data_IF_252965072346
#
_entry.id   IF_252965072346
#
_cell.length_a   1.000
_cell.length_b   1.000
_cell.length_c   1.000
_cell.angle_alpha   90.00
_cell.angle_beta   90.00
_cell.angle_gamma   90.00
#
_symmetry.space_group_name_H-M   'P 1'
#
loop_
_entity.id
_entity.type
_entity.pdbx_description
1 polymer ?
#
# COMPACT_ATOMS: atom_id res chain seq x y z
N UNK A 1 15.65 23.43 23.31
CA UNK A 1 15.69 22.25 21.92
C UNK A 1 13.95 22.13 21.25
N UNK A 2 14.15 23.45 20.77
CA UNK A 2 13.26 23.21 19.85
C UNK A 2 13.11 23.59 18.42
N UNK A 3 14.50 23.72 17.29
CA UNK A 3 14.37 24.29 15.82
C UNK A 3 13.86 22.97 15.30
N UNK A 4 14.28 21.61 15.58
CA UNK A 4 14.22 20.38 14.74
C UNK A 4 12.50 20.09 14.14
N UNK A 5 11.37 20.15 15.20
CA UNK A 5 10.03 20.39 15.10
C UNK A 5 9.75 21.29 14.19
N UNK A 6 9.82 22.46 13.61
CA UNK A 6 9.96 23.21 12.43
C UNK A 6 10.47 22.57 11.32
N UNK A 7 12.09 22.44 11.70
CA UNK A 7 12.54 21.58 10.33
C UNK A 7 11.85 20.28 9.85
N UNK A 8 11.31 19.40 10.94
CA UNK A 8 10.65 18.29 10.38
C UNK A 8 9.04 18.56 9.86
N UNK A 9 8.69 19.92 9.90
CA UNK A 9 7.15 20.21 9.49
C UNK A 9 7.39 20.66 8.32
N UNK A 10 8.45 21.64 8.38
CA UNK A 10 8.83 21.96 6.94
C UNK A 10 9.21 20.94 5.39
N UNK A 11 10.08 19.99 6.59
CA UNK A 11 10.09 18.60 5.17
C UNK A 11 8.56 17.96 4.89
N UNK A 12 7.85 17.85 6.22
CA UNK A 12 6.49 17.33 6.05
C UNK A 12 5.56 17.79 4.76
N UNK A 13 5.71 19.00 5.47
CA UNK A 13 5.19 20.09 4.43
C UNK A 13 5.19 19.80 2.67
N UNK A 14 6.58 19.50 2.58
CA UNK A 14 6.95 19.40 1.20
C UNK A 14 7.06 17.94 0.56
N UNK A 15 6.74 17.02 1.80
CA UNK A 15 6.41 15.69 1.30
C UNK A 15 4.92 15.59 0.83
N UNK A 16 4.40 16.72 1.67
CA UNK A 16 2.45 16.48 1.52
C UNK A 16 2.23 16.65 0.39
N UNK A 17 2.99 17.53 -0.29
CA UNK A 17 2.75 17.93 -2.07
C UNK A 17 2.15 17.04 -2.79
N UNK A 18 1.07 16.95 -3.27
CA UNK A 18 0.97 15.65 -4.05
C UNK A 18 1.28 15.65 -5.00
N UNK A 19 2.45 15.84 -5.55
CA UNK A 19 3.23 15.95 -6.86
C UNK A 19 3.13 14.08 -7.35
N UNK A 20 2.51 14.33 -8.81
CA UNK A 20 2.34 12.95 -8.81
C UNK A 20 3.81 12.10 -9.80
N UNK A 21 4.73 13.23 -9.76
CA UNK A 21 6.06 13.10 -9.95
C UNK A 21 6.86 12.47 -8.62
N UNK A 22 6.36 12.66 -7.31
CA UNK A 22 6.48 12.18 -5.94
C UNK A 22 6.22 10.68 -5.99
N UNK A 23 5.23 10.80 -6.41
CA UNK A 23 3.84 9.05 -6.56
C UNK A 23 4.20 8.11 -7.57
N UNK A 24 5.15 9.03 -8.47
CA UNK A 24 6.02 7.71 -10.07
C UNK A 24 7.14 7.61 -9.13
N UNK A 25 7.91 8.67 -8.24
CA UNK A 25 9.29 8.15 -8.30
C UNK A 25 9.31 7.08 -7.04
N UNK A 26 8.35 7.38 -6.19
CA UNK A 26 8.46 6.17 -4.93
C UNK A 26 7.96 4.61 -5.80
N UNK A 27 7.03 4.68 -6.25
CA UNK A 27 6.51 3.43 -6.92
C UNK A 27 7.68 3.04 -8.17
N UNK A 28 8.37 3.78 -8.71
CA UNK A 28 9.40 3.36 -9.75
C UNK A 28 10.59 2.96 -8.62
N UNK A 29 10.87 3.69 -7.89
CA UNK A 29 12.27 3.15 -6.67
C UNK A 29 11.88 1.78 -6.25
N UNK A 30 10.20 1.86 -5.46
CA UNK A 30 10.09 0.23 -5.28
C UNK A 30 10.29 -0.44 -5.99
N UNK A 31 9.26 -0.65 -7.70
CA UNK A 31 10.04 -1.81 -8.17
C UNK A 31 11.40 -2.27 -8.22
N UNK A 32 11.97 -1.28 -8.62
CA UNK A 32 13.74 -1.17 -9.16
C UNK A 32 13.91 -1.90 -7.62
N UNK A 33 13.57 -1.60 -6.53
CA UNK A 33 14.57 -2.16 -5.41
C UNK A 33 13.95 -3.90 -5.91
N UNK A 34 12.86 -3.86 -6.10
CA UNK A 34 12.16 -5.38 -5.73
C UNK A 34 12.62 -6.36 -6.94
N UNK A 35 12.86 -5.21 -8.06
CA UNK A 35 13.80 -5.88 -9.19
C UNK A 35 15.01 -6.73 -9.02
N UNK A 36 15.84 -5.83 -8.19
CA UNK A 36 17.12 -5.97 -7.55
C UNK A 36 17.38 -7.05 -7.05
N UNK A 37 16.55 -7.03 -5.78
CA UNK A 37 16.48 -7.82 -4.85
C UNK A 37 16.38 -9.59 -5.26
N UNK A 38 15.07 -9.37 -5.85
CA UNK A 38 14.44 -10.45 -6.35
C UNK A 38 15.02 -11.66 -7.77
N UNK A 39 15.34 -10.74 -8.39
CA UNK A 39 16.35 -11.03 -10.11
C UNK A 39 14.91 -10.54 -11.29
N UNK A 40 14.64 -11.06 -12.24
CA UNK A 40 13.95 -10.78 -13.50
C UNK A 40 13.07 -11.81 -13.43
N UNK A 41 13.20 -13.27 -12.91
CA UNK A 41 12.00 -14.35 -12.74
C UNK A 41 11.23 -13.67 -12.00
N UNK A 42 11.63 -13.67 -10.66
CA UNK A 42 10.82 -12.91 -9.41
C UNK A 42 9.74 -11.84 -9.57
N UNK A 43 10.22 -10.66 -10.24
CA UNK A 43 9.20 -9.85 -10.63
C UNK A 43 8.30 -10.51 -11.51
N UNK A 44 8.42 -11.21 -12.06
CA UNK A 44 6.90 -11.82 -13.09
C UNK A 44 6.32 -12.13 -12.17
N UNK A 45 7.21 -13.11 -11.34
CA UNK A 45 6.22 -13.81 -9.92
C UNK A 45 5.50 -12.87 -8.79
N UNK A 46 6.17 -11.52 -8.93
CA UNK A 46 4.91 -10.51 -8.26
C UNK A 46 4.69 -9.71 -9.12
N UNK A 47 4.49 -9.61 -10.16
CA UNK A 47 3.24 -8.87 -11.10
C UNK A 47 2.51 -9.87 -11.17
N UNK A 48 2.78 -11.10 -11.70
CA UNK A 48 1.22 -12.17 -11.80
C UNK A 48 0.61 -12.01 -10.77
N UNK A 49 1.77 -12.55 -9.43
CA UNK A 49 1.14 -12.56 -7.86
C UNK A 49 0.06 -11.27 -7.11
N UNK A 50 0.34 -10.14 -8.52
CA UNK A 50 -0.21 -9.19 -7.84
C UNK A 50 -1.82 -8.84 -8.89
N UNK A 51 -1.45 -9.00 -10.07
CA UNK A 51 -2.55 -9.01 -10.98
C UNK A 51 -3.16 -10.36 -10.52
N UNK A 52 -2.73 -12.01 -10.44
CA UNK A 52 -3.54 -12.50 -9.76
C UNK A 52 -4.55 -12.06 -8.15
N UNK A 53 -3.92 -11.91 -7.37
CA UNK A 53 -4.46 -11.40 -6.50
C UNK A 53 -5.25 -10.08 -6.38
N UNK A 54 -5.01 -9.08 -7.49
CA UNK A 54 -6.29 -8.29 -7.85
C UNK A 54 -7.32 -8.67 -8.94
N UNK A 55 -7.33 -10.07 -8.90
CA UNK A 55 -8.15 -10.31 -10.10
C UNK A 55 -9.10 -11.05 -8.68
N UNK A 56 -8.31 -12.22 -7.85
CA UNK A 56 -9.23 -12.65 -6.99
C UNK A 56 -9.87 -12.30 -5.80
N UNK A 57 -9.34 -10.60 -5.40
CA UNK A 57 -9.42 -9.67 -4.61
C UNK A 57 -11.05 -9.32 -5.18
N UNK A 58 -10.71 -8.71 -6.57
CA UNK A 58 -12.10 -7.94 -6.95
C UNK A 58 -13.06 -9.01 -7.11
N UNK A 59 -12.76 -10.09 -7.03
CA UNK A 59 -14.02 -11.40 -7.63
C UNK A 59 -14.35 -11.39 -5.92
N UNK A 60 -13.89 -11.63 -4.94
CA UNK A 60 -14.21 -11.72 -4.05
C UNK A 60 -15.27 -10.78 -3.08
N UNK A 61 -13.63 -9.62 -3.34
CA UNK A 61 -14.32 -8.42 -2.66
C UNK A 61 -15.55 -7.27 -3.57
N UNK A 62 -16.19 -8.14 -4.42
CA UNK A 62 -16.93 -7.66 -4.81
C UNK A 62 -17.98 -7.94 -4.58
N UNK A 63 -18.07 -8.81 -3.57
CA UNK A 63 -19.14 -9.10 -2.98
C UNK A 63 -19.41 -8.21 -1.33
N UNK A 64 -19.36 -7.06 -0.89
CA UNK A 64 -19.12 -6.35 0.10
C UNK A 64 -19.78 -6.88 1.68
N UNK A 65 -21.19 -7.84 1.31
CA UNK A 65 -21.27 -8.56 2.25
C UNK A 65 -20.55 -9.61 2.83
N UNK A 66 -19.68 -10.68 1.99
CA UNK A 66 -18.68 -11.41 2.45
C UNK A 66 -17.59 -10.61 2.96
N UNK A 67 -16.64 -9.82 2.21
CA UNK A 67 -16.02 -8.67 3.30
C UNK A 67 -16.55 -8.68 4.49
N UNK A 68 -17.46 -8.17 4.92
CA UNK A 68 -17.92 -7.47 5.97
C UNK A 68 -18.20 -8.81 6.84
N UNK A 69 -18.81 -10.19 6.26
CA UNK A 69 -18.71 -11.26 7.39
C UNK A 69 -17.38 -11.73 7.32
N UNK A 70 -16.36 -11.95 6.94
CA UNK A 70 -15.10 -12.15 6.76
C UNK A 70 -14.14 -10.99 7.81
N UNK A 71 -14.14 -10.14 7.98
CA UNK A 71 -14.17 -8.68 9.14
C UNK A 71 -14.82 -8.89 10.08
N UNK A 72 -16.43 -9.44 10.33
CA UNK A 72 -17.04 -9.74 11.31
C UNK A 72 -16.52 -10.66 12.58
N UNK A 73 -15.92 -11.85 11.56
CA UNK A 73 -14.93 -13.05 11.86
C UNK A 73 -13.74 -12.80 12.65
N UNK A 74 -12.95 -11.58 11.80
CA UNK A 74 -11.94 -11.30 12.14
C UNK A 74 -11.82 -10.34 13.28
N UNK A 75 -12.68 -9.69 13.44
CA UNK A 75 -12.40 -8.43 14.40
C UNK A 75 -14.32 -8.92 14.91
N UNK A 76 -14.37 -9.79 15.60
CA UNK A 76 -15.66 -9.56 16.32
C UNK A 76 -16.02 -8.58 16.67
N UNK A 77 -17.82 -8.70 16.66
CA UNK A 77 -18.63 -6.89 17.34
C UNK A 77 -18.60 -7.31 18.23
N UNK A 78 -17.84 -6.50 19.32
CA UNK A 78 -18.05 -6.37 20.74
C UNK A 78 -17.58 -5.48 21.70
N UNK A 79 -16.45 -4.98 20.24
CA UNK A 79 -15.77 -3.81 21.16
C UNK A 79 -16.32 -2.01 21.28
N UNK A 80 -17.52 -1.76 20.86
CA UNK A 80 -18.09 -0.16 20.51
C UNK A 80 -19.29 -0.61 21.47
N UNK A 81 -19.43 -0.78 22.82
CA UNK A 81 -20.40 0.08 23.49
C UNK A 81 -19.97 1.74 24.07
#
# INVERSE_FOLDING_TARGET
MRPLKHMLAAIGDRLSSQNPGLVGASLALLLALLWVTFGFFRMLFVVAATLGGYYIGIRWFSDREKIKTLLDRIFPPGLFR
#
